data_IF_343296640987
#
_entry.id   IF_343296640987
#
_cell.length_a   1.000
_cell.length_b   1.000
_cell.length_c   1.000
_cell.angle_alpha   90.00
_cell.angle_beta   90.00
_cell.angle_gamma   90.00
#
_symmetry.space_group_name_H-M   'P 1'
#
loop_
_entity.id
_entity.type
_entity.pdbx_description
1 polymer ?
#
# COMPACT_ATOMS: atom_id res chain seq x y z
N UNK A 1 -9.89 -28.21 -12.95
CA UNK A 1 -7.77 -27.62 -12.41
C UNK A 1 -7.36 -27.43 -10.83
N UNK A 2 -6.38 -28.11 -10.56
CA UNK A 2 -6.19 -28.15 -9.06
C UNK A 2 -5.76 -26.55 -8.91
N UNK A 3 -5.94 -26.10 -7.81
CA UNK A 3 -5.48 -24.98 -7.18
C UNK A 3 -3.97 -25.23 -6.51
N UNK A 4 -3.07 -25.23 -7.74
CA UNK A 4 -1.54 -24.92 -7.08
C UNK A 4 -1.56 -23.72 -6.30
N UNK A 5 -2.21 -23.96 -5.05
CA UNK A 5 -1.69 -22.81 -3.72
C UNK A 5 -0.27 -22.73 -3.91
N UNK A 6 0.35 -21.17 -4.61
CA UNK A 6 1.81 -20.35 -4.51
C UNK A 6 1.59 -20.13 -3.49
N UNK A 7 2.80 -20.97 -2.31
CA UNK A 7 3.26 -20.33 -1.32
C UNK A 7 4.26 -19.27 -1.37
N UNK A 8 4.35 -18.15 -0.40
CA UNK A 8 5.17 -16.81 -0.94
C UNK A 8 5.85 -16.58 1.09
N UNK A 9 7.09 -16.49 0.43
CA UNK A 9 8.17 -16.26 1.98
C UNK A 9 7.79 -14.34 1.74
N UNK A 10 7.24 -14.19 3.15
CA UNK A 10 7.37 -12.65 3.46
C UNK A 10 8.42 -12.43 4.73
N UNK A 11 9.69 -11.60 4.39
CA UNK A 11 10.22 -10.60 5.41
C UNK A 11 10.10 -8.91 5.30
N UNK A 12 9.74 -9.29 6.98
CA UNK A 12 9.74 -7.57 6.86
C UNK A 12 10.79 -7.06 8.07
N UNK A 13 11.70 -6.05 7.48
CA UNK A 13 13.09 -5.16 7.43
C UNK A 13 12.41 -3.96 8.51
N UNK A 14 12.92 -3.17 9.58
CA UNK A 14 13.33 -2.09 9.94
C UNK A 14 14.57 -1.79 9.30
N UNK A 15 14.24 -0.21 8.06
CA UNK A 15 15.44 0.08 7.16
C UNK A 15 15.67 1.60 7.60
N UNK A 16 16.78 1.72 7.44
CA UNK A 16 17.16 3.13 7.70
C UNK A 16 17.34 3.74 5.80
N UNK A 17 16.87 5.13 5.75
CA UNK A 17 17.48 5.13 4.08
C UNK A 17 18.69 4.98 3.55
N UNK A 18 19.85 5.20 4.55
CA UNK A 18 21.08 4.73 3.93
C UNK A 18 20.88 3.10 4.01
N UNK A 19 20.71 2.45 4.85
CA UNK A 19 20.63 1.04 4.51
C UNK A 19 19.79 0.34 3.49
N UNK A 20 18.72 0.68 2.98
CA UNK A 20 18.39 0.48 2.47
C UNK A 20 18.62 0.57 0.40
N UNK A 21 19.52 1.53 0.44
CA UNK A 21 20.03 1.85 -0.89
C UNK A 21 21.37 0.88 -0.90
N UNK A 22 21.64 -0.32 0.07
CA UNK A 22 22.16 -1.20 -0.32
C UNK A 22 21.81 -2.73 -0.47
N UNK A 23 22.24 -3.87 -1.03
CA UNK A 23 21.73 -4.97 -1.64
C UNK A 23 20.60 -4.50 -2.20
N UNK A 24 20.81 -3.77 -3.47
CA UNK A 24 19.74 -3.98 -4.61
C UNK A 24 18.04 -3.89 -4.33
N UNK A 25 17.57 -4.32 -3.24
CA UNK A 25 15.73 -4.28 -2.78
C UNK A 25 15.20 -2.72 -3.13
N UNK A 26 15.92 -1.38 -3.28
CA UNK A 26 15.72 -0.57 -3.73
C UNK A 26 14.72 -0.28 -5.19
N UNK A 27 16.42 -0.89 -5.65
CA UNK A 27 15.89 -1.28 -7.14
C UNK A 27 15.04 -2.22 -8.04
N UNK A 28 14.89 -3.36 -6.98
CA UNK A 28 14.20 -4.01 -7.95
C UNK A 28 12.72 -3.78 -7.06
N UNK A 29 12.66 -2.88 -6.33
CA UNK A 29 11.21 -2.62 -5.83
C UNK A 29 10.79 -1.36 -6.67
N UNK A 30 11.60 -0.45 -7.43
CA UNK A 30 11.66 0.67 -7.65
C UNK A 30 11.40 0.10 -9.50
N UNK A 31 11.78 -0.88 -9.70
CA UNK A 31 11.64 -2.08 -11.42
C UNK A 31 10.07 -2.36 -11.06
N UNK A 32 9.59 -3.18 -10.01
CA UNK A 32 8.50 -3.54 -10.04
C UNK A 32 7.26 -3.00 -10.02
N UNK A 33 7.43 -1.58 -9.32
CA UNK A 33 6.56 -0.64 -9.26
C UNK A 33 6.40 -0.11 -11.20
N UNK A 34 7.56 0.14 -11.44
CA UNK A 34 7.66 1.03 -13.09
C UNK A 34 7.47 -0.31 -13.72
N UNK A 35 6.81 -1.63 -13.74
CA UNK A 35 6.65 -2.46 -14.44
C UNK A 35 5.21 -2.78 -14.29
N UNK A 36 4.61 -2.71 -12.86
CA UNK A 36 3.50 -3.08 -12.29
C UNK A 36 2.51 -2.19 -12.11
N UNK A 37 2.94 -0.95 -11.53
CA UNK A 37 1.90 -0.37 -10.82
C UNK A 37 0.73 0.24 -11.76
N UNK A 38 0.94 1.05 -12.77
CA UNK A 38 0.10 1.97 -13.50
C UNK A 38 0.42 2.52 -14.88
N UNK A 39 -0.51 2.92 -15.25
CA UNK A 39 -0.12 4.21 -16.45
C UNK A 39 -0.87 5.09 -16.39
N UNK A 40 -0.33 6.45 -16.92
CA UNK A 40 -0.50 7.69 -16.80
C UNK A 40 -2.39 8.20 -17.55
N UNK A 41 -3.33 8.84 -16.90
CA UNK A 41 -4.39 9.37 -17.26
C UNK A 41 -3.82 10.46 -18.24
N UNK A 42 -5.23 11.06 -19.34
CA UNK A 42 -5.04 11.50 -20.28
C UNK A 42 -4.69 13.05 -20.00
N UNK A 43 -4.85 13.45 -18.72
CA UNK A 43 -5.01 14.61 -18.23
C UNK A 43 -3.37 14.56 -17.26
N UNK A 44 -2.75 14.05 -17.37
CA UNK A 44 -0.82 13.76 -16.97
C UNK A 44 -0.41 15.07 -17.69
N UNK A 45 -0.43 15.25 -18.99
CA UNK A 45 0.33 15.50 -20.00
C UNK A 45 0.37 17.43 -19.56
N UNK A 46 -1.42 17.97 -19.49
CA UNK A 46 -1.48 19.22 -19.07
C UNK A 46 -1.04 19.41 -17.73
N UNK A 47 -1.55 18.39 -16.41
CA UNK A 47 -1.33 18.74 -15.17
C UNK A 47 0.26 18.47 -14.30
N UNK A 48 0.72 17.44 -14.96
CA UNK A 48 2.12 17.15 -14.49
C UNK A 48 3.31 17.42 -15.23
N UNK A 49 2.81 17.60 -16.47
CA UNK A 49 3.75 18.19 -17.34
C UNK A 49 4.03 17.43 -18.78
N UNK A 50 4.79 17.51 -19.75
CA UNK A 50 4.57 16.94 -21.18
C UNK A 50 4.97 15.81 -21.23
N UNK A 51 6.34 15.21 -20.12
CA UNK A 51 6.51 14.09 -20.18
C UNK A 51 6.07 12.67 -20.24
N UNK A 52 5.13 13.38 -19.19
CA UNK A 52 3.52 12.47 -18.92
C UNK A 52 2.36 11.97 -19.40
N UNK A 53 2.56 11.41 -20.80
CA UNK A 53 1.55 11.27 -21.77
C UNK A 53 1.53 9.81 -21.04
N UNK A 54 -0.29 10.00 -21.55
CA UNK A 54 -1.48 8.57 -21.56
C UNK A 54 -0.68 7.39 -21.83
N UNK A 55 -0.88 6.23 -21.21
CA UNK A 55 -0.20 5.31 -21.56
C UNK A 55 0.78 4.60 -21.42
N UNK A 56 1.55 5.82 -21.01
CA UNK A 56 2.97 5.40 -20.47
C UNK A 56 3.26 5.25 -18.83
N UNK A 57 3.55 4.48 -18.64
CA UNK A 57 4.18 3.86 -17.43
C UNK A 57 4.34 4.68 -16.24
N UNK A 58 4.20 4.64 -15.22
CA UNK A 58 4.32 5.83 -14.74
C UNK A 58 5.62 4.96 -13.92
N UNK A 59 6.72 5.75 -13.93
CA UNK A 59 8.28 5.30 -13.35
C UNK A 59 8.62 5.77 -11.91
N UNK A 60 9.49 4.79 -11.63
CA UNK A 60 9.67 5.26 -10.03
C UNK A 60 11.07 4.87 -10.40
N UNK A 61 12.40 6.05 -10.39
CA UNK A 61 13.81 5.38 -10.02
C UNK A 61 13.62 4.97 -8.16
N UNK A 62 15.25 4.84 -7.83
CA UNK A 62 15.65 4.27 -7.04
C UNK A 62 15.76 5.22 -6.03
N UNK A 63 16.22 6.69 -6.33
CA UNK A 63 16.30 7.98 -5.64
C UNK A 63 14.95 8.43 -5.16
N UNK A 64 14.49 8.60 -6.60
CA UNK A 64 12.94 8.68 -5.96
C UNK A 64 11.76 8.35 -4.91
N UNK A 65 12.38 6.18 -5.02
CA UNK A 65 11.95 5.62 -4.47
C UNK A 65 12.21 6.20 -2.52
N UNK A 66 13.38 6.25 -2.58
CA UNK A 66 13.87 6.41 -1.33
C UNK A 66 13.36 7.73 -0.60
N UNK A 67 13.19 9.02 -1.26
CA UNK A 67 13.21 9.89 -0.81
C UNK A 67 11.58 10.27 -0.43
N UNK A 68 10.21 9.33 -1.71
CA UNK A 68 9.12 9.28 -1.40
C UNK A 68 8.71 8.63 -0.31
N UNK A 69 9.06 7.88 0.18
CA UNK A 69 8.57 6.21 0.68
C UNK A 69 9.62 5.84 2.26
N UNK A 70 10.85 6.60 1.80
CA UNK A 70 11.60 6.54 3.42
C UNK A 70 12.41 7.77 3.76
N UNK A 71 11.61 8.37 4.06
CA UNK A 71 11.79 9.87 5.05
C UNK A 71 12.85 9.92 6.34
N UNK A 72 14.13 10.87 5.75
CA UNK A 72 14.67 10.44 7.27
C UNK A 72 14.43 10.90 8.27
N UNK A 73 14.50 9.93 9.77
CA UNK A 73 14.54 10.60 11.21
C UNK A 73 13.32 9.51 11.60
N UNK A 74 12.52 8.89 10.53
CA UNK A 74 11.67 8.28 10.72
C UNK A 74 12.03 6.48 10.89
N UNK A 75 10.84 5.60 11.96
CA UNK A 75 10.75 4.50 11.61
C UNK A 75 10.26 3.55 10.60
N UNK A 76 11.33 3.31 9.53
CA UNK A 76 10.34 2.84 8.55
C UNK A 76 10.70 1.18 8.37
N UNK A 77 9.72 0.65 7.85
CA UNK A 77 9.42 -0.60 7.73
C UNK A 77 9.63 -1.54 5.77
N UNK A 78 10.15 -1.95 5.56
CA UNK A 78 10.29 -2.82 3.97
C UNK A 78 9.35 -4.23 4.33
N UNK A 79 8.53 -4.34 3.75
CA UNK A 79 8.21 -5.97 3.53
C UNK A 79 8.64 -6.33 2.01
N UNK A 80 9.34 -7.37 2.03
CA UNK A 80 9.46 -8.05 0.52
C UNK A 80 8.58 -9.21 0.39
N UNK A 81 8.11 -9.81 -0.31
CA UNK A 81 7.29 -10.92 -0.75
C UNK A 81 7.94 -11.60 -2.04
N UNK A 82 8.51 -12.74 -1.83
CA UNK A 82 9.21 -13.85 -3.41
C UNK A 82 8.10 -15.07 -2.96
N UNK A 83 7.73 -15.29 -4.62
CA UNK A 83 6.69 -16.82 -4.90
C UNK A 83 7.84 -17.61 -6.15
N UNK A 84 7.22 -18.74 -5.74
CA UNK A 84 7.92 -19.67 -6.75
C UNK A 84 7.63 -19.91 -7.77
N UNK A 85 7.79 -19.54 -8.92
CA UNK A 85 7.73 -18.92 -10.06
C UNK A 85 8.00 -20.41 -10.84
N UNK A 86 7.36 -21.37 -11.30
CA UNK A 86 8.29 -22.48 -12.46
C UNK A 86 9.03 -21.87 -13.30
N UNK A 87 10.14 -22.48 -13.70
CA UNK A 87 11.27 -22.20 -14.42
C UNK A 87 11.08 -23.04 -15.78
N UNK A 88 10.19 -22.55 -16.55
CA UNK A 88 10.17 -23.60 -17.75
C UNK A 88 10.94 -23.23 -18.99
N UNK A 89 12.35 -22.70 -18.62
CA UNK A 89 13.42 -23.60 -19.11
C UNK A 89 14.48 -24.15 -18.32
N UNK A 90 14.03 -24.48 -16.81
CA UNK A 90 15.18 -25.18 -16.08
C UNK A 90 14.66 -26.81 -16.13
N UNK A 91 13.37 -26.90 -16.86
CA UNK A 91 12.80 -28.53 -16.66
C UNK A 91 13.09 -29.08 -15.38
N UNK A 92 11.78 -28.14 -14.69
CA UNK A 92 11.49 -28.40 -13.28
C UNK A 92 11.91 -27.83 -12.40
N UNK A 93 13.07 -27.05 -12.29
CA UNK A 93 13.20 -26.28 -11.10
C UNK A 93 12.41 -24.80 -10.80
N UNK A 94 12.27 -24.42 -9.42
CA UNK A 94 11.42 -23.46 -8.78
C UNK A 94 12.46 -22.00 -8.90
N UNK A 95 11.90 -21.22 -9.47
CA UNK A 95 13.34 -19.52 -8.68
C UNK A 95 12.44 -18.79 -8.53
N UNK A 96 12.96 -18.61 -7.02
CA UNK A 96 12.18 -17.36 -6.42
C UNK A 96 12.36 -16.07 -6.63
N UNK A 97 11.05 -15.21 -7.12
CA UNK A 97 11.08 -14.00 -8.06
C UNK A 97 10.13 -13.21 -7.10
N UNK A 98 10.35 -12.02 -6.86
CA UNK A 98 9.90 -10.76 -6.17
C UNK A 98 8.12 -10.76 -6.47
N UNK A 99 7.17 -11.20 -5.65
CA UNK A 99 5.90 -11.19 -5.93
C UNK A 99 5.22 -9.55 -5.84
N UNK A 100 5.71 -8.70 -4.51
CA UNK A 100 5.40 -7.77 -4.07
C UNK A 100 6.23 -7.54 -2.94
N UNK A 101 6.01 -5.88 -2.75
CA UNK A 101 6.43 -5.28 -1.63
C UNK A 101 5.62 -4.26 -1.05
N UNK A 102 6.36 -3.68 0.18
CA UNK A 102 5.17 -2.52 0.58
C UNK A 102 6.34 -1.36 1.43
N UNK A 103 6.38 -0.47 1.86
CA UNK A 103 7.05 0.86 2.27
C UNK A 103 6.04 0.85 2.77
N UNK A 104 6.28 1.41 4.39
CA UNK A 104 5.64 2.01 5.68
C UNK A 104 6.64 2.88 6.57
N UNK A 105 5.90 4.21 6.62
CA UNK A 105 6.80 5.12 7.49
C UNK A 105 5.66 5.17 8.74
N UNK A 106 6.14 5.34 10.02
CA UNK A 106 5.95 5.61 11.13
C UNK A 106 6.28 7.34 12.03
N UNK A 107 5.72 7.41 12.64
CA UNK A 107 5.89 8.88 13.31
C UNK A 107 4.76 9.21 13.90
N UNK A 108 4.85 10.33 15.00
CA UNK A 108 3.97 10.31 16.22
C UNK A 108 3.22 11.94 15.75
N UNK A 109 1.77 11.35 16.24
CA UNK A 109 1.06 12.68 16.08
C UNK A 109 0.18 12.82 17.10
N UNK A 110 -0.09 13.76 17.41
CA UNK A 110 -0.82 14.38 18.56
C UNK A 110 -0.61 13.24 19.59
N UNK A 111 0.58 13.04 19.99
CA UNK A 111 1.03 11.92 21.08
C UNK A 111 0.73 10.76 20.37
N UNK A 112 0.03 10.45 19.52
CA UNK A 112 -0.68 9.09 18.97
C UNK A 112 0.75 8.20 17.51
N UNK A 113 0.83 6.84 17.77
CA UNK A 113 1.69 6.81 16.67
C UNK A 113 0.57 6.19 15.56
N UNK A 114 1.44 6.61 14.39
CA UNK A 114 0.73 6.46 12.80
C UNK A 114 2.25 5.96 12.25
N UNK A 115 1.20 4.64 11.19
CA UNK A 115 2.55 3.86 10.30
C UNK A 115 1.73 3.99 8.88
N UNK A 116 2.05 4.35 8.12
CA UNK A 116 1.57 4.89 7.22
C UNK A 116 2.12 4.13 5.60
N UNK A 117 1.56 2.94 5.03
CA UNK A 117 2.01 2.50 3.84
C UNK A 117 2.24 3.84 2.77
N UNK A 118 3.36 3.67 2.59
CA UNK A 118 4.11 4.92 1.24
C UNK A 118 3.96 4.70 0.04
N UNK A 119 3.91 3.13 0.23
CA UNK A 119 3.74 2.15 -1.51
C UNK A 119 4.10 0.71 -1.50
N UNK A 120 2.73 0.42 -2.41
CA UNK A 120 2.44 -1.05 -1.99
C UNK A 120 2.24 -1.30 -3.56
N UNK A 121 2.92 -2.47 -3.96
CA UNK A 121 3.40 -2.51 -4.84
C UNK A 121 2.90 -5.08 -5.33
N UNK A 122 2.01 -5.17 -6.11
CA UNK A 122 2.27 -6.23 -6.04
C UNK A 122 1.97 -7.08 -7.62
N UNK A 123 2.78 -7.51 -8.09
CA UNK A 123 2.93 -8.06 -9.59
C UNK A 123 1.39 -8.61 -9.72
N UNK A 124 1.09 -8.63 -11.40
CA UNK A 124 -0.30 -8.79 -12.20
C UNK A 124 -0.47 -10.50 -11.91
N UNK A 125 0.43 -10.67 -12.21
CA UNK A 125 0.34 -12.78 -11.90
C UNK A 125 -0.11 -12.87 -10.60
N UNK A 126 0.29 -12.02 -9.22
CA UNK A 126 -0.02 -12.86 -8.17
C UNK A 126 -0.89 -11.98 -7.06
N UNK A 127 -1.67 -11.11 -8.52
CA UNK A 127 -2.65 -10.33 -7.96
C UNK A 127 -3.79 -11.16 -7.38
N UNK A 128 -5.13 -10.49 -6.59
CA UNK A 128 -6.11 -11.62 -6.42
C UNK A 128 -5.94 -12.92 -5.24
N UNK A 129 -4.46 -12.88 -5.15
CA UNK A 129 -4.25 -14.15 -4.11
C UNK A 129 -3.82 -14.06 -2.79
N UNK A 130 -4.33 -12.73 -2.47
CA UNK A 130 -4.83 -12.44 -0.84
C UNK A 130 -3.06 -11.59 -0.71
N UNK A 131 -2.10 -12.02 -1.52
CA UNK A 131 -0.69 -11.62 -1.36
C UNK A 131 -0.46 -10.36 -0.80
N UNK A 132 -1.65 -8.85 -1.10
CA UNK A 132 -1.45 -7.17 -0.74
C UNK A 132 -1.84 -7.25 0.82
N UNK A 133 -3.19 -8.07 1.36
CA UNK A 133 -3.73 -8.37 2.83
C UNK A 133 -2.36 -8.98 3.94
N UNK A 134 -1.47 -10.21 3.37
CA UNK A 134 -0.16 -10.74 4.21
C UNK A 134 0.86 -9.81 4.11
N UNK A 135 1.57 -8.90 2.92
CA UNK A 135 2.31 -7.73 2.90
C UNK A 135 1.95 -7.60 3.67
N UNK A 136 0.81 -6.18 3.95
CA UNK A 136 0.56 -5.84 5.08
C UNK A 136 0.24 -5.84 6.41
N UNK A 137 -0.31 -7.21 6.59
CA UNK A 137 -0.04 -7.84 7.93
C UNK A 137 1.26 -7.84 8.52
N UNK A 138 2.18 -8.09 7.89
CA UNK A 138 3.96 -8.17 8.34
C UNK A 138 4.06 -7.15 8.66
N UNK A 139 3.44 -5.59 7.81
CA UNK A 139 4.08 -4.35 8.24
C UNK A 139 3.69 -4.18 9.71
N UNK A 140 1.97 -4.41 9.86
CA UNK A 140 1.32 -4.42 11.02
C UNK A 140 2.14 -4.78 12.33
N UNK A 141 2.81 -6.10 12.41
CA UNK A 141 3.43 -7.15 13.45
C UNK A 141 4.35 -6.75 13.35
N UNK A 142 5.44 -6.07 12.63
CA UNK A 142 6.54 -5.45 12.41
C UNK A 142 6.57 -4.33 13.50
N UNK A 143 5.84 -3.32 13.15
CA UNK A 143 5.16 -2.05 13.41
C UNK A 143 4.99 -2.60 15.36
N UNK A 144 4.41 -3.35 15.87
CA UNK A 144 4.11 -4.16 16.92
C UNK A 144 3.32 -3.09 17.87
N UNK A 145 2.45 -1.75 17.35
CA UNK A 145 2.06 -1.05 18.19
C UNK A 145 1.18 0.47 17.69
N UNK A 146 1.29 0.75 16.45
CA UNK A 146 0.85 2.31 16.17
C UNK A 146 -1.11 1.75 16.44
N UNK A 147 -1.17 2.99 16.88
CA UNK A 147 -2.42 3.52 16.73
C UNK A 147 -3.00 3.71 15.94
N UNK A 148 -2.45 4.08 14.96
CA UNK A 148 -3.26 4.21 13.59
C UNK A 148 -2.28 3.67 12.07
N UNK A 149 -3.17 3.45 11.42
CA UNK A 149 -2.75 2.52 10.34
C UNK A 149 -3.42 3.18 9.08
N UNK A 150 -2.64 4.19 8.04
CA UNK A 150 -3.19 4.21 6.98
C UNK A 150 -2.66 4.22 5.87
N UNK A 151 -3.21 4.60 4.52
CA UNK A 151 -2.85 4.41 2.85
C UNK A 151 -3.63 5.45 2.44
N UNK A 152 -2.97 5.88 1.10
CA UNK A 152 -3.98 6.33 0.34
C UNK A 152 -3.13 5.32 -1.38
N UNK A 153 -4.19 5.27 -2.22
CA UNK A 153 -4.08 4.62 -3.30
C UNK A 153 -5.43 4.67 -4.45
N UNK A 154 -5.10 4.50 -5.22
CA UNK A 154 -5.89 4.54 -6.28
C UNK A 154 -6.81 3.32 -6.94
N UNK A 155 -5.81 2.41 -6.07
CA UNK A 155 -6.74 0.87 -7.03
C UNK A 155 -7.56 0.06 -5.95
N UNK A 156 -8.10 -0.01 -5.78
CA UNK A 156 -9.50 -0.71 -4.58
C UNK A 156 -9.16 -1.80 -4.22
N UNK A 157 -8.28 -2.88 -4.69
CA UNK A 157 -7.68 -3.82 -4.01
C UNK A 157 -6.95 -3.63 -3.01
N UNK A 158 -6.00 -2.74 -3.35
CA UNK A 158 -5.09 -2.25 -2.17
C UNK A 158 -5.51 -1.91 -1.04
N UNK A 159 -6.98 -1.06 -1.46
CA UNK A 159 -7.95 -0.39 -0.28
C UNK A 159 -8.31 -1.34 0.77
N UNK A 160 -8.66 -2.56 0.12
CA UNK A 160 -9.87 -3.56 0.59
C UNK A 160 -8.30 -4.46 1.60
N UNK A 161 -7.11 -4.62 0.69
CA UNK A 161 -6.29 -5.34 1.61
C UNK A 161 -5.89 -4.84 2.57
N UNK A 162 -5.72 -3.54 2.69
CA UNK A 162 -5.62 -2.21 3.95
C UNK A 162 -6.45 -2.87 5.20
N UNK A 163 -7.66 -2.47 4.66
CA UNK A 163 -8.80 -2.67 5.32
C UNK A 163 -8.74 -3.80 5.96
N UNK A 164 -8.59 -5.15 5.32
CA UNK A 164 -8.18 -6.60 6.06
C UNK A 164 -7.17 -7.08 6.57
N UNK A 165 -6.20 -6.13 6.78
CA UNK A 165 -4.79 -6.43 7.30
C UNK A 165 -4.42 -5.48 8.51
N UNK A 166 -5.12 -4.27 8.61
CA UNK A 166 -5.32 -3.30 9.69
C UNK A 166 -6.85 -3.02 10.70
N UNK A 167 -7.93 -3.44 9.82
CA UNK A 167 -8.84 -3.50 10.65
C UNK A 167 -9.71 -4.81 10.45
N UNK A 168 -11.03 -4.47 10.43
CA UNK A 168 -12.38 -5.54 10.14
C UNK A 168 -13.06 -6.04 8.65
N UNK A 169 -11.94 -5.07 7.63
CA UNK A 169 -12.48 -5.25 6.51
C UNK A 169 -13.11 -3.72 6.02
N UNK A 170 -13.48 -3.89 4.41
CA UNK A 170 -13.94 -2.37 4.07
C UNK A 170 -15.22 -2.38 4.52
N UNK A 171 -16.20 -3.53 4.74
CA UNK A 171 -17.72 -2.63 5.06
C UNK A 171 -17.80 -2.25 6.84
N UNK A 172 -16.79 -2.56 7.45
CA UNK A 172 -16.79 -1.77 8.73
C UNK A 172 -15.85 -0.12 8.81
N UNK A 173 -15.44 0.00 8.15
CA UNK A 173 -14.39 1.08 7.51
C UNK A 173 -15.18 2.52 8.17
N UNK A 174 -16.50 2.38 7.93
CA UNK A 174 -17.65 3.91 8.21
C UNK A 174 -17.01 4.59 9.73
N UNK A 175 -16.84 3.30 10.86
CA UNK A 175 -16.62 3.74 12.19
C UNK A 175 -15.68 4.21 12.72
N UNK A 176 -14.53 4.27 11.81
CA UNK A 176 -12.82 4.12 11.91
C UNK A 176 -12.35 5.87 11.34
N UNK A 177 -12.75 6.66 10.45
CA UNK A 177 -12.16 7.67 10.04
C UNK A 177 -12.32 8.94 10.65
N UNK A 178 -12.18 9.87 11.90
CA UNK A 178 -12.66 11.23 11.44
C UNK A 178 -12.17 12.30 11.02
N UNK A 179 -12.65 13.08 10.72
CA UNK A 179 -12.09 14.16 9.82
C UNK A 179 -10.84 15.11 10.70
N UNK A 180 -10.87 15.86 12.09
CA UNK A 180 -9.54 15.83 12.47
C UNK A 180 -9.05 15.07 12.80
N UNK A 181 -9.02 13.75 13.03
CA UNK A 181 -7.39 12.89 12.89
C UNK A 181 -7.12 12.25 11.34
N UNK A 182 -8.19 12.39 10.73
CA UNK A 182 -7.15 12.21 9.53
C UNK A 182 -6.40 13.70 9.06
N UNK A 183 -6.93 14.93 9.12
CA UNK A 183 -6.20 15.89 8.30
C UNK A 183 -4.96 16.39 9.43
N UNK A 184 -5.06 15.57 10.79
CA UNK A 184 -4.17 16.14 12.08
C UNK A 184 -3.43 15.08 11.38
N UNK A 185 -3.26 14.21 11.18
CA UNK A 185 -2.01 13.06 10.60
C UNK A 185 -1.44 13.68 9.14
N UNK A 186 -2.14 13.33 8.30
CA UNK A 186 -2.14 13.90 6.88
C UNK A 186 -1.07 15.12 7.38
N UNK A 187 -1.78 16.52 7.63
CA UNK A 187 -0.46 17.55 7.88
C UNK A 187 0.85 17.45 8.74
N UNK A 188 0.58 16.14 9.49
CA UNK A 188 1.58 16.02 10.42
C UNK A 188 2.76 15.38 9.83
N UNK A 189 2.72 14.85 8.58
CA UNK A 189 3.01 13.55 7.89
C UNK A 189 4.89 13.90 7.49
N UNK A 190 5.72 12.82 7.90
CA UNK A 190 7.12 13.36 7.60
C UNK A 190 7.03 13.37 5.41
N UNK A 191 5.97 12.46 4.86
CA UNK A 191 6.01 11.86 3.97
C UNK A 191 5.43 13.17 3.37
N UNK A 192 5.83 13.48 2.32
CA UNK A 192 5.23 15.14 1.41
C UNK A 192 4.40 15.02 0.90
N UNK A 193 4.14 13.69 -0.10
CA UNK A 193 2.90 13.78 -0.94
C UNK A 193 1.78 13.45 0.13
N UNK A 194 1.99 12.84 1.14
CA UNK A 194 1.00 12.82 2.28
C UNK A 194 0.49 14.02 2.91
N UNK A 195 1.49 14.64 3.29
CA UNK A 195 1.54 15.95 4.05
C UNK A 195 0.95 17.17 2.98
N UNK A 196 1.14 17.07 1.68
CA UNK A 196 0.40 18.19 1.02
C UNK A 196 -0.89 17.79 0.14
N UNK A 197 -1.73 17.07 0.54
CA UNK A 197 -2.74 16.04 0.15
C UNK A 197 -3.76 16.81 0.56
N UNK A 198 -4.73 16.68 0.22
CA UNK A 198 -6.22 17.57 0.69
C UNK A 198 -7.50 16.34 0.85
N UNK A 199 -7.27 16.69 1.41
CA UNK A 199 -9.27 15.56 1.87
C UNK A 199 -10.33 16.50 0.89
N UNK A 200 -10.86 14.86 0.47
CA UNK A 200 -11.88 15.13 0.02
C UNK A 200 -12.66 14.10 -0.29
N UNK A 201 -13.97 14.39 -0.19
CA UNK A 201 -15.42 13.73 -0.60
C UNK A 201 -16.15 14.14 0.71
N UNK A 202 -17.59 13.18 0.76
CA UNK A 202 -18.57 14.04 1.72
C UNK A 202 -18.42 13.20 3.18
N UNK A 203 -17.61 12.11 3.50
CA UNK A 203 -16.75 12.53 4.63
C UNK A 203 -16.48 12.96 5.32
N UNK A 204 -15.78 14.24 4.51
CA UNK A 204 -15.13 15.61 5.36
C UNK A 204 -16.17 16.66 4.60
N UNK A 205 -17.13 16.60 4.62
CA UNK A 205 -17.94 18.18 4.09
C UNK A 205 -18.83 18.44 5.81
N UNK A 206 -18.52 19.69 6.16
CA UNK A 206 -19.35 20.15 6.97
C UNK A 206 -20.67 19.77 7.38
N UNK A 207 -21.12 20.16 5.96
CA UNK A 207 -22.67 19.75 6.24
C UNK A 207 -23.32 18.97 5.92
N UNK A 208 -22.72 17.39 5.47
CA UNK A 208 -22.81 16.37 5.53
C UNK A 208 -23.91 16.05 3.75
N UNK A 209 -24.14 17.11 3.41
CA UNK A 209 -24.63 17.24 1.90
C UNK A 209 -24.57 17.60 1.15
N UNK A 210 -23.32 17.63 0.99
CA UNK A 210 -22.54 17.86 -0.61
C UNK A 210 -22.12 16.40 -0.83
N UNK A 211 -23.07 16.12 -1.28
CA UNK A 211 -22.77 14.94 -2.53
C UNK A 211 -22.36 16.18 -3.50
N UNK A 212 -21.20 16.73 -3.92
CA UNK A 212 -20.64 17.14 -5.05
C UNK A 212 -20.14 16.01 -6.15
N UNK A 213 -20.87 16.60 -7.40
CA UNK A 213 -21.35 16.08 -8.76
C UNK A 213 -20.11 14.91 -8.59
N UNK A 214 -19.22 15.09 -8.16
CA UNK A 214 -17.98 13.62 -8.20
C UNK A 214 -18.47 12.37 -7.13
N UNK A 215 -19.42 12.28 -7.08
CA UNK A 215 -20.05 11.47 -6.50
C UNK A 215 -18.55 10.76 -5.45
N UNK A 216 -17.80 11.16 -4.97
CA UNK A 216 -16.43 10.80 -4.23
C UNK A 216 -17.02 10.90 -2.53
N UNK A 217 -16.13 9.70 -1.87
CA UNK A 217 -16.91 9.48 -0.24
C UNK A 217 -15.54 10.18 0.25
N UNK A 218 -14.51 9.09 0.36
CA UNK A 218 -13.27 9.25 1.38
C UNK A 218 -12.09 9.12 0.43
N UNK A 219 -11.49 10.14 0.15
CA UNK A 219 -10.38 10.40 -0.34
C UNK A 219 -9.66 11.93 -0.18
N UNK A 220 -8.36 11.57 -1.24
CA UNK A 220 -8.00 13.05 -1.09
C UNK A 220 -6.93 12.91 -2.42
N UNK A 221 -6.81 14.13 -2.86
CA UNK A 221 -6.07 15.02 -3.71
C UNK A 221 -4.90 15.51 -3.79
N UNK A 222 -3.86 14.32 -4.39
CA UNK A 222 -2.41 13.76 -3.70
C UNK A 222 -2.17 14.64 -5.44
N UNK A 223 -2.76 15.09 -6.32
CA UNK A 223 -2.26 15.75 -7.88
C UNK A 223 -1.44 14.31 -8.32
N UNK A 224 -2.35 13.26 -8.15
CA UNK A 224 -1.42 12.06 -8.72
C UNK A 224 -2.70 11.48 -10.00
N UNK A 225 -2.24 11.70 -11.19
CA UNK A 225 -2.98 11.85 -12.86
C UNK A 225 -2.76 10.52 -13.82
N UNK A 226 -3.00 9.62 -12.33
CA UNK A 226 -2.74 7.89 -12.96
C UNK A 226 -4.67 7.65 -13.61
N UNK A 227 -4.23 6.69 -14.70
CA UNK A 227 -5.45 6.13 -15.44
C UNK A 227 -6.28 5.24 -14.29
N UNK A 228 -7.36 5.83 -14.41
CA UNK A 228 -8.58 5.05 -13.41
C UNK A 228 -9.07 3.51 -14.13
N UNK A 229 -9.14 3.23 -15.36
CA UNK A 229 -9.80 2.38 -16.19
C UNK A 229 -9.25 1.10 -15.42
N UNK A 230 -8.64 0.41 -15.30
CA UNK A 230 -8.37 -0.44 -14.20
C UNK A 230 -8.99 -0.75 -12.74
N UNK A 231 -8.50 0.48 -12.09
CA UNK A 231 -9.43 0.38 -10.47
C UNK A 231 -10.57 0.66 -10.92
N UNK A 232 -11.54 1.19 -12.08
CA UNK A 232 -13.20 1.17 -12.07
C UNK A 232 -13.61 -0.08 -12.34
N UNK A 233 -13.21 -0.35 -12.93
CA UNK A 233 -13.01 -1.79 -14.18
C UNK A 233 -13.22 -3.04 -12.15
N UNK A 234 -12.13 -2.98 -11.70
CA UNK A 234 -12.15 -3.89 -10.15
C UNK A 234 -13.02 -3.52 -9.24
N UNK A 235 -13.73 -2.09 -9.08
CA UNK A 235 -14.92 -1.87 -8.42
C UNK A 235 -16.04 -2.14 -9.12
N UNK A 236 -16.53 -2.21 -10.24
CA UNK A 236 -17.79 -2.33 -10.80
C UNK A 236 -18.09 -3.54 -10.71
N UNK A 237 -17.15 -4.34 -10.22
CA UNK A 237 -16.96 -6.61 -10.40
C UNK A 237 -17.33 -6.32 -9.11
N UNK A 238 -16.75 -5.51 -7.85
CA UNK A 238 -16.93 -5.11 -6.51
C UNK A 238 -18.40 -5.10 -6.65
N UNK A 239 -18.66 -3.96 -6.57
CA UNK A 239 -20.37 -3.47 -6.51
C UNK A 239 -21.03 -4.68 -7.15
N UNK A 240 -20.95 -5.67 -8.02
CA UNK A 240 -21.78 -6.62 -8.72
C UNK A 240 -22.66 -5.90 -10.01
N UNK A 241 -23.02 -7.06 -10.93
CA UNK A 241 -23.83 -6.44 -11.97
C UNK A 241 -25.41 -7.09 -11.23
N UNK A 242 -26.33 -6.09 -11.45
CA UNK A 242 -27.60 -5.93 -11.13
C UNK A 242 -28.00 -8.00 -11.63
N UNK A 243 -27.69 -8.52 -12.20
CA UNK A 243 -28.03 -9.55 -12.97
C UNK A 243 -27.60 -10.69 -12.81
N UNK A 244 -26.30 -10.13 -12.07
CA UNK A 244 -25.84 -11.81 -11.13
C UNK A 244 -26.14 -12.49 -10.04
N UNK A 245 -26.83 -13.65 -9.66
CA UNK A 245 -27.92 -13.66 -8.67
C UNK A 245 -26.95 -14.70 -7.60
N UNK A 246 -25.64 -14.36 -8.15
CA UNK A 246 -24.95 -15.20 -6.47
C UNK A 246 -23.49 -14.67 -6.25
N UNK A 247 -23.10 -12.97 -5.95
CA UNK A 247 -22.41 -12.35 -5.63
C UNK A 247 -22.33 -11.52 -4.54
N UNK A 248 -21.81 -12.19 -3.59
CA UNK A 248 -22.03 -11.23 -2.22
C UNK A 248 -21.34 -9.71 -2.58
N UNK A 249 -22.39 -8.53 -2.86
CA UNK A 249 -22.15 -7.32 -2.94
C UNK A 249 -20.98 -6.83 -1.80
N UNK A 250 -20.43 -6.25 -2.32
CA UNK A 250 -19.14 -5.33 -1.44
C UNK A 250 -19.88 -3.97 -1.62
N UNK A 251 -20.21 -3.90 -0.46
CA UNK A 251 -20.75 -2.68 0.12
C UNK A 251 -19.17 -1.45 0.14
N UNK A 252 -19.28 -0.80 -1.40
CA UNK A 252 -17.97 0.35 -1.19
C UNK A 252 -18.04 1.43 -0.84
N UNK A 253 -17.69 1.94 0.27
CA UNK A 253 -18.27 3.08 1.12
C UNK A 253 -17.43 4.27 0.81
N UNK A 254 -16.05 4.22 -0.16
CA UNK A 254 -15.54 5.70 -0.38
C UNK A 254 -16.07 6.13 -1.52
N UNK A 255 -16.80 6.03 -2.15
CA UNK A 255 -17.54 6.37 -3.45
C UNK A 255 -16.83 6.46 -4.80
N UNK A 256 -16.85 7.01 -5.66
CA UNK A 256 -15.98 7.46 -6.97
C UNK A 256 -14.69 8.15 -6.45
N UNK A 257 -13.99 7.85 -7.39
CA UNK A 257 -12.22 8.23 -7.71
C UNK A 257 -12.29 9.62 -8.77
N UNK A 258 -11.86 10.78 -8.23
CA UNK A 258 -11.51 11.75 -8.99
C UNK A 258 -10.52 11.87 -9.41
N UNK A 259 -10.18 11.87 -11.01
CA UNK A 259 -9.12 12.09 -11.37
C UNK A 259 -7.78 13.19 -10.63
N UNK A 260 -6.55 12.43 -10.56
CA UNK A 260 -5.92 13.18 -9.38
C UNK A 260 -5.74 12.98 -8.09
N UNK A 261 -6.89 12.54 -7.51
CA UNK A 261 -7.27 12.05 -6.24
C UNK A 261 -6.86 10.40 -6.20
N UNK A 262 -6.32 10.05 -4.79
CA UNK A 262 -6.00 8.75 -4.49
C UNK A 262 -7.77 8.44 -3.43
N UNK A 263 -7.99 6.84 -3.23
CA UNK A 263 -8.47 7.15 -1.73
C UNK A 263 -8.00 6.80 -0.58
N UNK A 264 -8.33 6.98 0.56
CA UNK A 264 -7.72 7.43 1.96
C UNK A 264 -8.65 6.05 2.49
N UNK A 265 -7.71 5.65 3.28
CA UNK A 265 -7.72 5.07 4.45
C UNK A 265 -7.34 5.49 5.86
N UNK A 266 -7.95 5.43 7.13
CA UNK A 266 -7.27 5.46 8.02
C UNK A 266 -7.75 4.44 9.17
N UNK A 267 -7.04 3.83 9.76
CA UNK A 267 -7.49 2.76 10.52
C UNK A 267 -7.16 2.77 11.72
N UNK A 268 -8.21 3.01 12.75
CA UNK A 268 -7.82 3.15 14.15
C UNK A 268 -7.37 1.98 14.77
N UNK A 269 -6.24 1.02 14.88
CA UNK A 269 -5.59 -0.13 16.15
C UNK A 269 -6.22 -0.48 17.53
N UNK A 270 -7.22 -1.33 17.25
CA UNK A 270 -8.52 -1.42 18.89
C UNK A 270 -7.40 -2.35 19.36
N UNK A 271 -6.40 -2.60 19.53
CA UNK A 271 -5.55 -3.30 20.01
C UNK A 271 -4.26 -2.31 21.08
N UNK A 272 -4.17 -0.87 20.25
CA UNK A 272 -3.19 0.17 20.82
C UNK A 272 -3.86 0.54 22.65
N UNK A 273 -5.35 -0.25 22.77
CA UNK A 273 -5.73 0.73 24.08
C UNK A 273 -5.74 -0.26 25.45
N UNK A 274 -4.98 -1.69 25.01
CA UNK A 274 -4.58 -2.55 25.76
C UNK A 274 -3.68 -2.61 26.47
N UNK A 275 -3.51 -1.81 27.94
CA UNK A 275 -1.86 -2.24 28.76
C UNK A 275 -0.92 -3.05 28.05
N UNK A 276 0.42 -2.92 28.11
CA UNK A 276 1.22 -3.80 27.86
C UNK A 276 1.22 -4.67 28.85
N UNK A 277 0.20 -6.15 28.55
CA UNK A 277 1.17 -7.54 29.42
C UNK A 277 2.41 -7.92 28.50
N UNK A 278 3.32 -7.83 29.76
CA UNK A 278 4.92 -8.03 29.70
C UNK A 278 5.08 -8.86 29.12
N UNK A 279 5.56 -8.04 27.75
CA UNK A 279 6.66 -8.10 26.88
C UNK A 279 7.95 -9.34 27.47
N UNK A 280 7.98 -10.75 27.30
CA UNK A 280 9.18 -11.11 27.83
C UNK A 280 10.19 -10.92 26.58
N UNK A 281 10.80 -10.58 27.68
CA UNK A 281 12.39 -9.67 26.76
C UNK A 281 12.78 -10.59 25.93
N UNK A 282 12.49 -10.03 24.79
CA UNK A 282 13.37 -10.56 23.84
C UNK A 282 14.70 -9.87 23.40
N UNK A 283 15.93 -10.72 23.06
CA UNK A 283 17.00 -10.00 23.21
C UNK A 283 17.32 -9.21 22.25
N UNK A 284 18.31 -8.40 23.00
CA UNK A 284 19.12 -7.80 21.55
C UNK A 284 19.62 -8.09 20.63
N UNK A 285 19.13 -8.81 19.48
CA UNK A 285 19.57 -9.02 18.44
C UNK A 285 20.36 -7.96 17.92
N UNK A 286 21.55 -7.23 18.17
CA UNK A 286 22.44 -6.94 17.15
C UNK A 286 22.27 -7.87 15.69
N UNK A 287 22.48 -7.43 14.54
CA UNK A 287 22.57 -7.89 13.45
C UNK A 287 23.88 -9.17 13.46
N UNK A 288 23.33 -10.04 13.21
CA UNK A 288 24.53 -11.25 13.16
C UNK A 288 23.75 -11.73 11.76
N UNK A 289 24.82 -11.65 10.94
CA UNK A 289 24.18 -12.42 9.32
C UNK A 289 24.10 -13.82 9.70
N UNK A 290 22.37 -14.01 9.14
CA UNK A 290 22.33 -15.29 8.78
C UNK A 290 22.96 -15.16 7.76
N UNK A 291 23.96 -16.19 7.11
CA UNK A 291 24.42 -16.19 6.18
C UNK A 291 23.49 -16.73 4.78
N UNK A 292 22.65 -16.01 4.02
CA UNK A 292 21.77 -16.27 3.12
C UNK A 292 22.35 -14.65 2.28
N UNK A 293 23.12 -14.41 1.97
CA UNK A 293 23.31 -13.53 1.40
C UNK A 293 21.78 -13.13 0.08
N UNK A 294 21.77 -11.74 -0.26
CA UNK A 294 20.63 -11.80 -1.38
C UNK A 294 21.18 -12.44 -2.31
N UNK A 295 22.32 -12.46 -2.79
CA UNK A 295 22.70 -13.71 -3.89
C UNK A 295 22.30 -15.08 -3.74
N UNK A 296 22.65 -15.49 -2.47
CA UNK A 296 21.58 -17.11 -2.26
C UNK A 296 20.19 -17.58 -2.67
N UNK A 297 19.40 -15.78 -2.34
CA UNK A 297 17.67 -16.01 -2.42
C UNK A 297 17.68 -15.82 -3.53
N UNK A 298 18.36 -15.12 -4.62
CA UNK A 298 17.75 -14.50 -6.17
C UNK A 298 18.26 -15.33 -6.83
N UNK A 299 18.99 -16.36 -6.82
CA UNK A 299 20.03 -17.23 -7.72
C UNK A 299 20.55 -16.79 -9.35
N UNK A 300 22.07 -16.55 -8.86
CA UNK A 300 22.53 -15.88 -10.16
C UNK A 300 22.29 -17.22 -10.89
N UNK A 301 22.16 -17.40 -12.38
CA UNK A 301 22.60 -18.04 -13.58
C UNK A 301 24.34 -18.33 -13.62
#
# INVERSE_FOLDING_TARGET
MSDHHVEYSCHAYRVRPDEIMQEGFIRDAAKLFSSEYGVWGRHAAQKVGPSFHHDRRVRMNHDRLRKECVPDGCENIYVIAFGHEQDHLAGFAFKTRLAGHAFATCWKSGGKTVCWVTQLCVKKAHRKRGLATEILRRVKDKVGGADFFGILGSHPAAIMGACRAFGDGINSLHQDISRDDAETIMRSSPVSYVRNAQLKGWLFSEDGDDRTSDHSGCCAFTNFWVDHTEPERVLENLRGSPSAVSQVLVKWPLGELPDGCEFLVLIKNKDASSPPQHAKSANKLLLRPCVGTYESLVGRE
#
